data_IF_322428833030
#
_entry.id   IF_322428833030
#
_cell.length_a   1.000
_cell.length_b   1.000
_cell.length_c   1.000
_cell.angle_alpha   90.00
_cell.angle_beta   90.00
_cell.angle_gamma   90.00
#
_symmetry.space_group_name_H-M   'P 1'
#
loop_
_entity.id
_entity.type
_entity.pdbx_description
1 polymer ?
#
# COMPACT_ATOMS: atom_id res chain seq x y z
N UNK A 1 46.21 7.43 21.81
CA UNK A 1 46.23 6.20 20.81
C UNK A 1 45.37 5.77 21.19
N UNK A 2 43.64 5.43 20.79
CA UNK A 2 42.92 4.47 21.28
C UNK A 2 42.54 3.60 19.55
N UNK A 3 43.00 2.31 19.55
CA UNK A 3 43.01 0.96 19.33
C UNK A 3 41.51 1.23 18.60
N UNK A 4 40.93 1.52 17.88
CA UNK A 4 39.73 1.57 17.25
C UNK A 4 39.80 -0.11 16.56
N UNK A 5 38.91 -0.86 16.79
CA UNK A 5 38.65 -2.29 16.54
C UNK A 5 38.55 -2.02 14.91
N UNK A 6 39.20 -2.41 13.98
CA UNK A 6 38.45 -2.27 12.64
C UNK A 6 37.90 -3.22 12.14
N UNK A 7 36.32 -3.02 12.24
CA UNK A 7 35.58 -3.68 11.62
C UNK A 7 35.87 -4.28 10.49
N UNK A 8 35.66 -5.73 10.22
CA UNK A 8 36.29 -6.50 9.12
C UNK A 8 35.59 -5.77 7.21
N UNK A 9 36.59 -6.21 6.67
CA UNK A 9 36.72 -5.56 5.27
C UNK A 9 35.57 -6.63 4.55
N UNK A 10 35.02 -6.87 5.31
CA UNK A 10 34.02 -8.24 4.51
C UNK A 10 32.24 -7.08 4.40
N UNK A 11 31.06 -7.12 3.50
CA UNK A 11 30.03 -6.91 3.83
C UNK A 11 29.16 -8.14 4.55
N UNK A 12 28.18 -7.68 4.76
CA UNK A 12 27.17 -8.55 5.55
C UNK A 12 27.02 -9.88 4.52
N UNK A 13 27.02 -10.14 3.22
CA UNK A 13 26.98 -10.62 1.90
C UNK A 13 28.55 -11.34 1.93
N UNK A 14 29.06 -10.91 2.54
CA UNK A 14 30.39 -11.57 2.24
C UNK A 14 31.40 -11.40 1.48
N UNK A 15 30.86 -10.32 0.61
CA UNK A 15 32.00 -9.65 0.01
C UNK A 15 33.16 -8.92 0.43
N UNK A 16 34.32 -8.70 -0.10
CA UNK A 16 35.41 -7.90 0.38
C UNK A 16 35.02 -6.54 -0.09
N UNK A 17 34.97 -5.72 1.05
CA UNK A 17 34.44 -3.94 0.23
C UNK A 17 35.94 -3.26 1.45
N UNK A 18 36.57 -2.69 0.41
CA UNK A 18 38.21 -2.02 1.68
C UNK A 18 37.67 -0.64 1.99
N UNK A 19 36.60 -0.31 1.50
CA UNK A 19 35.40 1.55 2.16
C UNK A 19 35.15 0.83 3.46
N UNK A 20 35.09 2.42 3.94
CA UNK A 20 34.39 2.63 5.50
C UNK A 20 33.02 2.41 5.40
N UNK A 21 32.60 2.02 5.98
CA UNK A 21 31.04 1.86 6.38
C UNK A 21 30.73 3.47 7.03
N UNK A 22 29.67 4.28 6.02
CA UNK A 22 28.60 5.09 6.56
C UNK A 22 28.37 5.26 8.09
N UNK A 23 28.27 4.20 8.79
CA UNK A 23 27.52 3.97 10.15
C UNK A 23 28.80 4.23 10.91
N UNK A 24 30.02 3.99 10.69
CA UNK A 24 31.35 4.12 11.44
C UNK A 24 31.95 5.38 11.20
N UNK A 25 32.10 6.05 10.05
CA UNK A 25 32.11 7.55 10.06
C UNK A 25 31.17 8.63 10.25
N UNK A 26 29.64 8.17 10.89
CA UNK A 26 28.75 8.96 11.31
C UNK A 26 29.08 8.89 12.85
N UNK A 27 29.11 7.88 13.64
CA UNK A 27 29.51 7.63 15.25
C UNK A 27 30.76 8.88 15.28
N UNK A 28 32.25 8.34 14.53
CA UNK A 28 33.29 9.31 14.48
C UNK A 28 33.02 11.14 14.66
N UNK A 29 32.08 11.37 13.14
CA UNK A 29 31.67 12.38 13.64
C UNK A 29 31.14 13.19 14.68
N UNK A 30 30.10 12.63 15.24
CA UNK A 30 29.48 12.91 16.29
C UNK A 30 30.66 13.02 17.31
N UNK A 31 31.61 12.35 17.60
CA UNK A 31 32.77 12.38 18.44
C UNK A 31 33.42 13.71 18.39
N UNK A 32 33.86 14.51 17.72
CA UNK A 32 34.71 14.82 17.15
C UNK A 32 34.59 16.91 18.46
N UNK A 33 35.20 17.32 18.93
CA UNK A 33 35.19 18.22 19.32
C UNK A 33 34.28 19.60 19.26
N UNK A 34 33.31 20.12 20.08
CA UNK A 34 32.86 21.31 19.37
C UNK A 34 33.28 22.72 19.42
N UNK A 35 33.52 22.89 17.69
CA UNK A 35 34.05 23.95 17.70
C UNK A 35 33.04 24.82 16.61
N UNK A 36 32.95 26.21 16.42
CA UNK A 36 32.35 26.99 15.75
C UNK A 36 31.54 26.35 14.27
N UNK A 37 33.53 25.52 13.93
CA UNK A 37 33.65 25.05 12.41
C UNK A 37 32.48 23.41 12.40
N UNK A 38 32.88 22.86 13.62
CA UNK A 38 32.36 21.36 13.73
C UNK A 38 30.61 21.52 14.13
N UNK A 39 30.56 22.33 14.45
CA UNK A 39 28.90 22.57 14.80
C UNK A 39 28.21 23.81 13.70
N UNK A 40 29.00 23.75 12.73
CA UNK A 40 28.19 24.46 11.41
C UNK A 40 27.29 23.59 10.47
N UNK A 41 26.34 23.90 10.42
CA UNK A 41 25.71 22.97 8.95
C UNK A 41 26.56 22.55 7.95
N UNK A 42 27.18 23.21 7.53
CA UNK A 42 28.31 23.18 6.39
C UNK A 42 29.07 21.93 6.64
N UNK A 43 29.35 21.72 7.69
CA UNK A 43 30.00 20.33 8.23
C UNK A 43 29.83 18.84 8.66
N UNK A 44 28.24 19.20 8.73
CA UNK A 44 27.74 17.89 9.09
C UNK A 44 27.58 16.85 7.79
N UNK A 45 27.67 15.71 7.79
CA UNK A 45 28.00 14.41 6.44
C UNK A 45 26.45 14.83 5.96
N UNK A 46 26.60 14.48 4.65
CA UNK A 46 25.16 15.24 4.29
C UNK A 46 24.44 13.77 3.92
N UNK A 47 24.84 12.79 3.98
CA UNK A 47 23.59 11.54 4.24
C UNK A 47 23.01 11.22 5.55
N UNK A 48 23.34 11.90 6.50
CA UNK A 48 22.48 12.13 7.98
C UNK A 48 22.59 13.72 8.32
N UNK A 49 22.54 14.62 7.63
CA UNK A 49 22.03 16.41 7.64
C UNK A 49 20.79 15.79 7.03
N UNK A 50 19.32 15.89 7.93
CA UNK A 50 17.87 15.95 7.91
C UNK A 50 17.52 17.57 7.01
N UNK A 51 18.42 18.43 7.55
CA UNK A 51 17.77 19.66 7.05
C UNK A 51 18.49 20.33 5.65
N UNK A 52 19.46 19.08 5.08
CA UNK A 52 20.33 19.31 3.75
C UNK A 52 19.01 18.04 3.09
N UNK A 53 18.93 16.89 3.46
CA UNK A 53 17.83 16.27 2.92
C UNK A 53 16.63 16.53 2.59
N UNK A 54 16.07 17.41 3.16
CA UNK A 54 14.64 18.01 2.94
C UNK A 54 14.98 19.16 2.20
N UNK A 55 15.95 19.71 1.40
CA UNK A 55 15.92 20.81 0.46
C UNK A 55 15.60 20.32 -0.76
N UNK A 56 14.98 21.77 -1.65
CA UNK A 56 13.98 20.77 -2.72
C UNK A 56 14.95 20.19 -3.22
N UNK A 57 16.02 20.76 -3.64
CA UNK A 57 16.62 20.30 -4.98
C UNK A 57 17.17 18.62 -4.68
N UNK A 58 17.11 18.14 -3.33
CA UNK A 58 17.21 16.32 -3.02
C UNK A 58 15.96 15.81 -3.21
N UNK A 59 14.79 16.34 -3.70
CA UNK A 59 13.27 15.82 -4.00
C UNK A 59 13.80 14.41 -4.83
N UNK A 60 14.31 14.60 -6.14
CA UNK A 60 14.51 13.16 -6.61
C UNK A 60 15.13 11.90 -5.99
N UNK A 61 16.57 12.58 -4.86
CA UNK A 61 16.82 11.26 -3.71
C UNK A 61 15.35 10.87 -3.07
N UNK A 62 14.94 11.64 -2.10
CA UNK A 62 13.97 11.40 -1.60
C UNK A 62 12.83 10.66 -1.80
N UNK A 63 12.47 10.85 -3.30
CA UNK A 63 11.45 9.81 -4.28
C UNK A 63 12.12 8.28 -4.12
N UNK A 64 13.76 8.80 -4.71
CA UNK A 64 14.17 7.40 -5.32
C UNK A 64 14.20 6.88 -3.79
N UNK A 65 14.47 7.08 -1.86
CA UNK A 65 14.68 6.46 -0.90
C UNK A 65 12.92 5.97 -0.67
N UNK A 66 11.78 6.67 -1.32
CA UNK A 66 10.32 6.21 -1.17
C UNK A 66 10.34 5.12 -1.93
N UNK A 67 11.00 5.41 -2.87
CA UNK A 67 10.84 4.15 -4.04
C UNK A 67 11.54 2.49 -3.48
N UNK A 68 12.37 2.69 -2.89
CA UNK A 68 13.42 1.64 -2.57
C UNK A 68 13.23 0.78 -1.24
N UNK A 69 13.34 2.12 -0.32
CA UNK A 69 12.39 1.30 0.86
C UNK A 69 11.76 0.15 1.30
N UNK A 70 10.63 0.58 0.77
CA UNK A 70 9.31 -0.52 0.86
C UNK A 70 9.77 -1.64 0.09
N UNK A 71 10.04 -1.26 -1.04
CA UNK A 71 11.05 -2.64 -1.84
C UNK A 71 11.59 -3.63 -1.70
N UNK A 72 12.64 -3.17 -0.85
CA UNK A 72 14.02 -3.74 0.26
C UNK A 72 13.42 -4.33 1.28
N UNK A 73 12.24 -4.03 1.90
CA UNK A 73 11.91 -4.31 3.05
C UNK A 73 10.38 -5.48 2.86
N UNK A 74 10.16 -5.35 1.81
CA UNK A 74 9.03 -6.66 1.22
C UNK A 74 9.99 -7.66 0.69
N UNK A 75 11.34 -7.40 -0.10
CA UNK A 75 12.10 -8.24 -0.74
C UNK A 75 12.66 -9.47 0.31
N UNK A 76 12.96 -8.36 1.64
CA UNK A 76 14.00 -9.09 2.71
C UNK A 76 12.96 -10.22 3.56
N UNK A 77 11.58 -10.06 3.20
CA UNK A 77 10.75 -10.67 3.82
C UNK A 77 10.20 -11.89 3.26
N UNK A 78 10.55 -12.16 2.05
CA UNK A 78 9.97 -12.29 0.93
C UNK A 78 8.87 -12.13 0.10
N UNK A 79 8.33 -11.08 0.62
CA UNK A 79 6.75 -10.65 -0.44
C UNK A 79 7.03 -10.86 -1.97
N UNK A 80 6.46 -11.94 -2.19
CA UNK A 80 6.33 -11.73 -4.19
C UNK A 80 4.91 -11.64 -5.04
N UNK A 81 4.13 -11.22 -3.74
CA UNK A 81 2.61 -11.17 -4.54
C UNK A 81 1.85 -10.24 -3.50
N UNK A 82 0.74 -9.30 -3.65
CA UNK A 82 -0.53 -8.94 -3.00
C UNK A 82 -1.76 -9.08 -3.54
N UNK A 83 -2.46 -8.79 -2.82
CA UNK A 83 -3.71 -8.70 -3.14
C UNK A 83 -4.33 -7.04 -2.71
N UNK A 84 -4.35 -6.12 -3.29
CA UNK A 84 -4.63 -5.01 -3.59
C UNK A 84 -6.12 -4.47 -2.44
N UNK A 85 -6.57 -4.26 -1.64
CA UNK A 85 -7.94 -3.75 -1.45
C UNK A 85 -8.10 -2.37 -1.22
N UNK A 86 -8.63 -1.59 -1.78
CA UNK A 86 -9.07 -0.28 -1.86
C UNK A 86 -10.76 0.05 -1.33
N UNK A 87 -11.07 1.17 -0.76
CA UNK A 87 -12.55 1.37 -0.13
C UNK A 87 -12.61 2.39 1.22
N UNK A 88 -13.86 2.91 1.26
CA UNK A 88 -13.96 4.09 2.07
C UNK A 88 -13.66 3.90 3.49
N UNK A 89 -12.58 5.15 3.47
CA UNK A 89 -12.13 4.85 5.00
C UNK A 89 -12.73 5.30 6.21
N UNK A 90 -14.18 5.77 5.90
CA UNK A 90 -15.48 6.54 6.27
C UNK A 90 -16.22 5.36 6.79
N UNK A 91 -16.41 3.90 5.87
CA UNK A 91 -17.42 2.72 6.35
C UNK A 91 -17.02 2.35 7.51
N UNK A 92 -18.23 2.05 8.85
CA UNK A 92 -17.69 1.80 10.26
C UNK A 92 -18.13 0.29 10.05
N UNK A 93 -16.98 -0.10 11.66
CA UNK A 93 -17.74 -1.65 11.31
C UNK A 93 -18.78 -1.64 11.85
N UNK A 94 -19.25 -3.04 11.76
CA UNK A 94 -20.80 -3.38 11.90
C UNK A 94 -20.84 -3.51 13.97
N UNK A 95 -22.12 -2.36 14.27
CA UNK A 95 -21.98 -2.15 15.10
C UNK A 95 -21.58 -1.10 15.72
N UNK A 96 -20.88 -0.53 15.33
CA UNK A 96 -19.91 0.94 15.34
C UNK A 96 -20.72 2.27 15.02
N UNK A 97 -20.52 3.13 15.29
CA UNK A 97 -21.13 4.30 15.15
C UNK A 97 -20.46 4.96 13.89
N UNK A 98 -21.54 5.32 12.92
CA UNK A 98 -20.94 6.46 11.83
C UNK A 98 -20.32 7.69 12.09
N UNK A 99 -19.10 7.43 12.86
CA UNK A 99 -18.28 8.72 13.01
C UNK A 99 -18.17 9.55 11.94
N UNK A 100 -18.14 9.40 11.03
CA UNK A 100 -17.45 10.09 9.84
C UNK A 100 -18.87 10.56 9.23
N UNK A 101 -20.26 10.66 9.43
CA UNK A 101 -21.46 11.03 9.12
C UNK A 101 -21.87 12.83 9.74
N UNK A 102 -21.79 13.01 8.62
CA UNK A 102 -21.96 14.93 9.06
C UNK A 102 -23.71 15.36 8.59
N UNK A 103 -24.53 14.55 8.97
CA UNK A 103 -26.47 14.38 8.74
C UNK A 103 -26.61 13.14 8.78
N UNK A 104 -27.83 12.70 9.03
CA UNK A 104 -28.63 11.51 8.82
C UNK A 104 -28.79 11.17 8.46
N UNK A 105 -29.00 11.66 6.82
CA UNK A 105 -29.04 10.42 5.37
C UNK A 105 -27.28 9.90 5.74
N UNK A 106 -26.31 10.80 5.89
CA UNK A 106 -24.83 10.08 5.75
C UNK A 106 -25.06 8.78 6.60
N UNK A 107 -25.67 9.42 7.95
CA UNK A 107 -25.59 8.20 8.99
C UNK A 107 -26.10 7.07 8.93
N UNK A 108 -27.40 7.08 8.19
CA UNK A 108 -27.87 5.56 7.74
C UNK A 108 -27.50 5.10 6.36
N UNK A 109 -26.93 6.04 5.67
CA UNK A 109 -26.27 5.40 4.25
C UNK A 109 -24.93 4.46 5.13
N UNK A 110 -24.39 5.17 5.79
CA UNK A 110 -22.73 4.36 6.27
C UNK A 110 -23.11 3.12 6.91
N UNK A 111 -23.74 3.48 8.12
CA UNK A 111 -24.32 2.26 8.88
C UNK A 111 -25.01 1.39 8.12
N UNK A 112 -25.54 1.35 7.07
CA UNK A 112 -25.79 0.08 5.99
C UNK A 112 -24.90 -0.61 4.74
N UNK A 113 -23.81 0.62 4.69
CA UNK A 113 -22.56 0.32 3.89
C UNK A 113 -21.93 -0.95 5.18
N UNK A 114 -21.70 -1.18 5.91
CA UNK A 114 -21.07 -1.23 7.32
C UNK A 114 -20.85 -2.98 6.73
N UNK A 115 -21.74 -3.54 5.72
CA UNK A 115 -21.98 -5.11 5.17
C UNK A 115 -20.74 -4.90 4.23
N UNK A 116 -20.22 -4.01 3.59
CA UNK A 116 -18.71 -3.74 2.70
C UNK A 116 -17.34 -4.25 3.92
N UNK A 117 -17.86 -3.52 5.04
CA UNK A 117 -16.63 -3.96 6.45
C UNK A 117 -16.68 -5.37 6.14
N UNK A 118 -17.48 -6.18 6.30
CA UNK A 118 -17.65 -7.48 6.51
C UNK A 118 -17.28 -8.45 5.36
N UNK A 119 -17.73 -7.85 3.73
CA UNK A 119 -17.38 -8.53 2.90
C UNK A 119 -15.80 -8.36 2.85
N UNK A 120 -15.62 -7.31 3.18
CA UNK A 120 -14.00 -6.92 2.97
C UNK A 120 -13.22 -7.88 3.84
N UNK A 121 -13.35 -7.76 5.01
CA UNK A 121 -12.87 -8.91 6.15
C UNK A 121 -13.27 -10.43 5.44
N UNK A 122 -14.25 -10.65 4.91
CA UNK A 122 -14.41 -11.81 5.06
C UNK A 122 -13.28 -12.23 3.72
N UNK A 123 -13.24 -11.27 2.46
CA UNK A 123 -12.33 -11.54 1.16
C UNK A 123 -11.10 -11.46 1.58
N UNK A 124 -10.52 -11.09 2.82
CA UNK A 124 -8.99 -10.82 3.29
C UNK A 124 -9.09 -12.06 3.75
N UNK A 125 -9.36 -12.18 4.55
CA UNK A 125 -9.80 -13.78 5.66
C UNK A 125 -9.57 -15.36 4.18
N UNK A 126 -9.81 -14.58 3.45
CA UNK A 126 -10.55 -16.14 1.83
C UNK A 126 -8.92 -16.27 1.18
N UNK A 127 -8.33 -14.71 0.76
CA UNK A 127 -7.07 -14.56 0.61
C UNK A 127 -5.97 -15.30 1.54
N UNK A 128 -5.89 -14.96 2.59
CA UNK A 128 -5.06 -14.73 3.49
C UNK A 128 -5.09 -16.35 3.76
N UNK A 129 -6.26 -16.99 3.92
CA UNK A 129 -6.17 -19.10 3.65
C UNK A 129 -5.32 -19.33 2.76
N UNK A 130 -5.31 -18.50 1.59
CA UNK A 130 -4.67 -19.03 0.19
C UNK A 130 -3.42 -18.90 0.26
N UNK A 131 -3.43 -18.00 0.65
CA UNK A 131 -1.82 -17.42 0.99
C UNK A 131 -1.18 -18.25 2.11
N UNK A 132 -1.33 -18.90 2.91
CA UNK A 132 -1.16 -19.97 3.52
C UNK A 132 -0.37 -21.20 3.05
N UNK A 133 -0.85 -21.36 1.70
CA UNK A 133 0.06 -22.58 0.77
C UNK A 133 0.98 -22.06 0.33
N UNK A 134 1.56 -20.35 0.31
CA UNK A 134 2.51 -20.27 -0.12
C UNK A 134 3.45 -19.77 0.96
N UNK A 135 3.35 -20.57 2.29
CA UNK A 135 4.02 -19.51 3.25
C UNK A 135 3.89 -18.06 3.78
N UNK A 136 2.59 -17.58 3.23
CA UNK A 136 2.22 -16.29 3.07
C UNK A 136 3.16 -15.00 2.36
N UNK A 137 3.99 -15.38 1.55
CA UNK A 137 4.82 -15.06 0.68
C UNK A 137 3.86 -14.32 -0.83
N UNK A 138 2.73 -15.09 -1.28
CA UNK A 138 1.99 -14.83 -2.41
C UNK A 138 0.32 -14.05 -1.87
N UNK A 139 0.05 -13.28 -2.63
CA UNK A 139 -1.59 -12.87 -2.40
C UNK A 139 -1.83 -12.16 -0.74
N UNK A 140 -0.77 -11.80 -0.48
CA UNK A 140 -0.42 -10.82 0.95
C UNK A 140 -1.61 -9.85 0.92
N UNK A 141 -2.02 -9.23 1.95
CA UNK A 141 -3.58 -8.11 1.56
C UNK A 141 -2.87 -6.93 1.73
N UNK A 142 -2.63 -6.27 0.75
CA UNK A 142 -1.87 -4.68 0.92
C UNK A 142 -3.34 -3.90 0.97
N UNK A 143 -3.04 -2.84 1.63
CA UNK A 143 -4.21 -1.81 2.17
C UNK A 143 -3.54 -0.30 2.16
N UNK A 144 -4.61 0.75 2.22
CA UNK A 144 -4.12 2.73 2.54
C UNK A 144 -3.55 2.18 4.21
N UNK A 145 -3.67 1.42 5.20
CA UNK A 145 -3.34 1.05 6.26
C UNK A 145 -4.30 2.10 7.47
N UNK A 146 -5.35 3.05 6.64
CA UNK A 146 -6.62 3.62 7.59
C UNK A 146 -7.63 2.58 7.94
N UNK A 147 -8.59 3.67 8.52
CA UNK A 147 -10.08 2.64 8.94
C UNK A 147 -10.54 2.40 8.24
N UNK A 148 -12.09 2.00 8.03
CA UNK A 148 -12.94 1.24 7.44
C UNK A 148 -12.60 0.02 6.58
N UNK A 149 -12.74 0.00 5.65
CA UNK A 149 -12.34 -0.67 4.66
C UNK A 149 -10.78 -1.55 4.43
N UNK A 150 -10.21 -0.93 4.77
CA UNK A 150 -8.44 -0.64 4.77
C UNK A 150 -8.58 -1.31 5.98
N UNK A 151 -8.97 -1.12 7.27
CA UNK A 151 -8.86 -1.55 8.59
C UNK A 151 -9.10 -3.07 8.46
N UNK A 152 -10.50 -3.13 7.52
CA UNK A 152 -11.12 -4.63 7.87
C UNK A 152 -10.54 -5.54 6.84
N UNK A 153 -9.70 -5.13 5.53
CA UNK A 153 -8.86 -6.01 5.17
C UNK A 153 -7.68 -6.41 5.53
N UNK A 154 -7.01 -5.47 6.27
CA UNK A 154 -6.27 -5.90 7.18
C UNK A 154 -6.30 -6.66 8.62
N UNK A 155 -7.57 -6.49 8.85
CA UNK A 155 -7.85 -7.41 9.94
C UNK A 155 -8.57 -8.71 9.39
N UNK A 156 -8.87 -8.56 8.61
CA UNK A 156 -8.85 -10.40 8.09
C UNK A 156 -7.73 -11.09 7.84
N UNK A 157 -6.54 -10.61 6.83
CA UNK A 157 -5.60 -11.31 7.21
C UNK A 157 -4.94 -11.57 8.63
N UNK A 158 -5.14 -10.71 9.90
CA UNK A 158 -4.55 -10.52 10.84
C UNK A 158 -5.26 -12.21 11.74
N UNK A 159 -7.02 -12.00 11.25
CA UNK A 159 -8.03 -13.10 11.69
C UNK A 159 -7.32 -14.71 11.19
N UNK A 160 -6.40 -14.96 10.32
CA UNK A 160 -6.04 -16.04 9.88
C UNK A 160 -4.64 -15.97 9.87
N UNK A 161 -3.67 -15.21 10.79
CA UNK A 161 -2.39 -14.92 11.56
C UNK A 161 -1.68 -14.75 10.42
N UNK A 162 -2.01 -13.92 9.47
CA UNK A 162 -1.00 -13.99 8.32
C UNK A 162 -0.57 -12.28 7.95
N UNK A 163 0.40 -12.23 7.30
CA UNK A 163 1.23 -10.82 7.97
C UNK A 163 0.14 -10.06 6.63
N UNK A 164 0.17 -8.53 7.43
CA UNK A 164 -0.60 -7.61 6.30
C UNK A 164 -0.14 -6.43 6.22
N UNK A 165 0.34 -5.52 5.21
CA UNK A 165 0.70 -4.51 4.73
C UNK A 165 -0.12 -3.30 4.43
N UNK A 166 0.35 -2.39 4.96
CA UNK A 166 -0.13 -0.76 5.02
C UNK A 166 1.10 0.05 4.59
N UNK A 167 0.56 0.44 3.59
CA UNK A 167 0.90 1.70 2.67
C UNK A 167 0.63 3.13 3.10
N UNK A 168 0.68 3.72 4.10
CA UNK A 168 0.19 5.25 4.59
C UNK A 168 0.55 6.14 4.20
N UNK A 169 -0.12 7.68 4.08
CA UNK A 169 0.44 8.71 3.54
C UNK A 169 0.16 9.64 4.67
N UNK A 170 1.38 10.65 4.98
CA UNK A 170 1.13 11.89 5.60
C UNK A 170 0.24 12.72 4.94
N UNK A 171 -1.00 12.41 6.20
CA UNK A 171 -1.63 13.81 5.73
C UNK A 171 -1.81 15.10 7.03
N UNK A 172 -2.65 16.39 6.59
CA UNK A 172 -3.06 17.15 7.74
C UNK A 172 -3.73 16.89 9.10
N UNK A 173 -4.20 15.94 9.30
CA UNK A 173 -4.55 14.96 10.05
C UNK A 173 -4.35 13.39 10.03
N UNK A 174 -3.19 13.20 10.78
CA UNK A 174 -2.05 12.01 10.88
C UNK A 174 -3.42 11.20 11.33
N UNK A 175 -3.88 9.64 10.81
CA UNK A 175 -4.44 8.79 11.26
C UNK A 175 -3.26 7.39 11.31
N UNK A 176 -2.85 7.46 12.79
CA UNK A 176 -1.76 6.23 13.02
C UNK A 176 -2.80 5.18 12.08
N UNK A 177 -1.93 4.12 11.69
CA UNK A 177 -2.13 3.11 10.72
C UNK A 177 -2.90 2.12 11.86
N UNK A 178 -3.89 1.65 11.31
CA UNK A 178 -4.73 0.54 11.80
C UNK A 178 -4.15 -0.08 12.51
N UNK A 179 -4.62 -1.16 13.46
CA UNK A 179 -3.42 -2.04 14.55
C UNK A 179 -3.58 -3.11 13.91
N UNK A 180 -4.05 -3.36 12.96
CA UNK A 180 -3.88 -5.30 12.19
C UNK A 180 -3.14 -5.01 11.18
N UNK A 181 -2.19 -3.72 10.57
CA UNK A 181 -1.10 -3.75 10.12
C UNK A 181 0.31 -4.51 10.78
N UNK A 182 0.54 -5.45 9.97
CA UNK A 182 1.88 -6.08 10.35
C UNK A 182 2.69 -4.75 10.83
N UNK A 183 3.51 -5.05 11.82
CA UNK A 183 4.35 -3.53 12.45
C UNK A 183 5.67 -3.70 11.47
N UNK A 184 6.31 -4.13 10.92
CA UNK A 184 7.33 -4.31 9.84
C UNK A 184 6.76 -3.87 8.69
N UNK A 185 5.78 -4.58 8.62
CA UNK A 185 4.86 -3.88 6.63
C UNK A 185 4.12 -2.89 7.05
N UNK A 186 4.49 -1.31 8.03
CA UNK A 186 3.96 -0.56 8.16
C UNK A 186 4.36 0.51 7.37
N UNK A 187 4.18 0.93 5.90
CA UNK A 187 5.25 1.98 5.24
C UNK A 187 4.54 3.50 5.43
N UNK A 188 4.82 4.42 5.67
CA UNK A 188 4.68 5.59 5.69
C UNK A 188 5.21 6.62 4.74
N UNK A 189 4.59 7.05 3.83
CA UNK A 189 4.87 7.47 2.33
C UNK A 189 4.53 9.13 2.39
N UNK A 190 5.26 9.66 1.53
CA UNK A 190 4.92 11.66 1.75
C UNK A 190 4.68 11.60 0.28
N UNK A 191 4.77 10.74 -0.70
CA UNK A 191 4.63 11.48 -1.86
C UNK A 191 3.89 10.16 -2.78
N UNK A 192 2.59 10.68 -3.15
CA UNK A 192 1.36 9.90 -3.76
C UNK A 192 1.64 9.01 -4.68
N UNK A 193 2.19 9.55 -5.74
CA UNK A 193 2.71 8.57 -6.62
C UNK A 193 3.69 7.47 -6.40
N UNK A 194 4.37 7.44 -5.79
CA UNK A 194 5.42 6.53 -5.03
C UNK A 194 4.56 5.22 -4.36
N UNK A 195 3.95 6.17 -3.19
CA UNK A 195 2.64 5.22 -3.17
C UNK A 195 1.42 4.32 -3.59
N UNK A 196 1.32 4.67 -4.67
CA UNK A 196 0.35 4.26 -6.24
C UNK A 196 1.31 3.04 -6.89
N UNK A 197 2.22 3.67 -7.23
CA UNK A 197 2.99 2.54 -7.74
C UNK A 197 3.15 1.18 -6.83
N UNK A 198 3.47 1.81 -5.68
CA UNK A 198 3.24 0.08 -4.40
C UNK A 198 2.08 -0.81 -4.10
N UNK A 199 1.49 -0.12 -4.83
CA UNK A 199 0.10 -0.67 -4.98
C UNK A 199 -0.06 -1.56 -6.28
N UNK A 200 0.93 -1.52 -7.03
CA UNK A 200 0.44 -2.10 -8.69
C UNK A 200 2.01 -3.35 -8.76
N UNK A 201 2.67 -2.74 -7.96
CA UNK A 201 4.33 -3.37 -8.66
C UNK A 201 4.47 -4.66 -7.91
N UNK A 202 3.24 -5.47 -7.27
CA UNK A 202 3.11 -6.85 -6.85
C UNK A 202 1.72 -7.01 -7.07
N UNK A 203 0.68 -6.58 -7.53
CA UNK A 203 -0.74 -6.60 -7.44
C UNK A 203 -0.79 -8.12 -8.28
N UNK A 204 -1.47 -8.99 -7.48
CA UNK A 204 -1.93 -10.42 -8.26
C UNK A 204 -3.77 -10.13 -8.83
N UNK A 205 -4.58 -9.26 -7.69
CA UNK A 205 -5.86 -8.60 -7.70
C UNK A 205 -6.06 -7.60 -7.17
N UNK A 206 -7.06 -6.77 -7.44
CA UNK A 206 -7.32 -5.67 -7.26
C UNK A 206 -8.79 -5.58 -6.41
N UNK A 207 -9.25 -5.36 -5.50
CA UNK A 207 -10.81 -5.55 -4.99
C UNK A 207 -11.55 -4.01 -4.17
N UNK A 208 -11.70 -3.61 -5.31
CA UNK A 208 -12.17 -2.04 -5.03
C UNK A 208 -13.48 -1.87 -4.14
N UNK A 209 -13.77 -1.66 -2.87
CA UNK A 209 -14.99 -1.52 -1.89
C UNK A 209 -15.49 -0.06 -2.68
N UNK A 210 -16.72 0.21 -2.05
CA UNK A 210 -17.56 1.74 -1.79
C UNK A 210 -16.22 2.18 -1.48
N UNK A 211 -16.41 3.82 -2.15
CA UNK A 211 -15.66 4.80 -1.39
C UNK A 211 -15.73 6.33 -2.14
N UNK A 212 -14.80 7.06 -1.44
CA UNK A 212 -14.71 8.21 -1.98
C UNK A 212 -13.97 8.67 -2.73
N UNK A 213 -13.67 10.04 -3.18
CA UNK A 213 -12.27 10.46 -4.20
C UNK A 213 -10.82 9.49 -3.82
N UNK A 214 -9.96 9.04 -2.89
CA UNK A 214 -9.06 8.14 -2.67
C UNK A 214 -9.73 6.84 -3.72
N UNK A 215 -10.54 6.30 -3.44
CA UNK A 215 -10.76 5.04 -4.14
C UNK A 215 -11.16 5.21 -5.80
N UNK A 216 -11.66 5.92 -5.68
CA UNK A 216 -12.40 6.84 -7.64
C UNK A 216 -10.62 6.82 -8.23
N UNK A 217 -9.77 7.55 -7.57
CA UNK A 217 -8.38 7.65 -8.24
C UNK A 217 -7.33 6.62 -7.70
N UNK A 218 -7.55 6.01 -7.37
CA UNK A 218 -6.61 4.38 -7.56
C UNK A 218 -7.82 3.54 -8.15
N UNK A 219 -8.82 3.12 -8.25
CA UNK A 219 -9.83 2.56 -9.31
C UNK A 219 -9.29 3.36 -10.65
N UNK A 220 -9.72 4.47 -11.17
CA UNK A 220 -9.31 5.10 -11.94
C UNK A 220 -8.02 5.07 -13.04
N UNK A 221 -6.74 4.69 -11.65
CA UNK A 221 -5.32 4.50 -12.25
C UNK A 221 -5.13 3.37 -12.44
N UNK A 222 -5.52 1.84 -11.78
CA UNK A 222 -5.64 0.50 -12.41
C UNK A 222 -6.48 0.38 -13.31
N UNK A 223 -7.37 0.74 -13.86
CA UNK A 223 -7.78 0.66 -14.97
C UNK A 223 -7.57 1.15 -16.13
N UNK A 224 -6.50 2.51 -16.48
CA UNK A 224 -6.06 2.79 -17.36
C UNK A 224 -4.80 2.45 -17.52
N UNK A 225 -4.07 1.99 -16.20
CA UNK A 225 -2.68 1.17 -16.50
C UNK A 225 -2.99 -0.56 -17.55
N UNK A 226 -4.31 -1.25 -16.83
CA UNK A 226 -4.42 -2.26 -17.68
C UNK A 226 -4.73 -1.62 -19.06
N UNK A 227 -5.97 -0.94 -19.33
CA UNK A 227 -6.58 -0.39 -20.86
C UNK A 227 -4.95 -0.04 -21.81
N UNK A 228 -4.16 0.70 -21.38
CA UNK A 228 -3.57 1.21 -21.73
C UNK A 228 -1.92 -0.20 -22.02
N UNK A 229 -2.10 -0.86 -21.17
CA UNK A 229 -1.31 -2.55 -21.62
C UNK A 229 0.11 -1.75 -20.83
N UNK A 230 0.51 -0.85 -19.70
CA UNK A 230 1.57 -0.35 -18.40
C UNK A 230 1.57 -1.35 -18.09
N UNK A 231 0.13 -1.86 -17.39
CA UNK A 231 0.38 -3.00 -16.20
C UNK A 231 -0.35 -4.53 -16.58
N UNK A 232 0.07 -5.58 -16.69
CA UNK A 232 -0.80 -7.06 -17.07
C UNK A 232 -2.05 -6.89 -16.62
N UNK A 233 -2.90 -7.80 -17.17
CA UNK A 233 -4.19 -7.63 -16.99
C UNK A 233 -4.49 -8.31 -15.74
N UNK A 234 -4.90 -8.41 -14.84
CA UNK A 234 -5.32 -9.17 -13.16
C UNK A 234 -6.96 -8.76 -12.90
N UNK A 235 -7.41 -9.76 -12.08
CA UNK A 235 -8.70 -9.62 -11.58
C UNK A 235 -8.62 -7.99 -11.21
N UNK A 236 -9.60 -7.42 -11.93
CA UNK A 236 -10.14 -5.87 -11.08
C UNK A 236 -11.67 -5.87 -10.74
N UNK A 237 -11.95 -5.93 -9.71
CA UNK A 237 -13.21 -6.57 -9.03
C UNK A 237 -14.04 -5.35 -7.78
N UNK A 238 -15.17 -4.84 -8.33
CA UNK A 238 -15.72 -3.75 -7.87
C UNK A 238 -16.96 -4.45 -6.94
N UNK A 239 -16.54 -4.32 -5.45
CA UNK A 239 -17.93 -4.53 -4.63
C UNK A 239 -18.98 -3.46 -4.65
N UNK A 240 -20.43 -4.09 -4.90
CA UNK A 240 -20.96 -3.84 -4.94
C UNK A 240 -21.89 -3.00 -5.89
N UNK A 241 -22.42 -3.26 -7.00
CA UNK A 241 -22.64 -2.92 -8.27
C UNK A 241 -23.59 -2.00 -8.01
N UNK A 242 -24.77 -2.34 -7.36
CA UNK A 242 -25.79 -1.19 -7.02
C UNK A 242 -25.20 0.03 -6.89
N UNK A 243 -23.67 0.40 -5.94
CA UNK A 243 -23.31 2.04 -5.62
C UNK A 243 -22.26 1.99 -6.91
N UNK A 244 -21.58 1.35 -7.62
CA UNK A 244 -20.72 1.91 -8.47
C UNK A 244 -21.80 2.14 -9.82
N UNK A 245 -22.35 1.26 -10.65
CA UNK A 245 -23.48 2.04 -11.45
C UNK A 245 -24.19 3.02 -10.83
N UNK A 246 -24.73 3.51 -9.99
CA UNK A 246 -25.27 4.94 -9.30
C UNK A 246 -24.56 5.62 -9.57
N UNK A 247 -23.32 6.14 -9.39
CA UNK A 247 -22.20 6.91 -9.48
C UNK A 247 -21.37 6.85 -10.92
N UNK A 248 -21.49 5.66 -12.07
CA UNK A 248 -20.72 5.89 -12.88
C UNK A 248 -21.36 4.99 -14.41
N UNK A 249 -22.00 5.61 -15.36
CA UNK A 249 -22.02 4.74 -16.17
C UNK A 249 -21.00 4.68 -17.09
N UNK A 250 -20.48 3.60 -17.27
CA UNK A 250 -19.16 2.81 -18.19
C UNK A 250 -19.41 2.50 -19.48
N UNK A 251 -20.83 2.18 -19.74
CA UNK A 251 -21.77 2.33 -21.25
C UNK A 251 -21.58 3.47 -21.90
N UNK A 252 -22.40 4.56 -21.17
CA UNK A 252 -21.97 5.31 -21.74
C UNK A 252 -20.43 6.34 -21.82
N UNK A 253 -19.79 5.51 -21.34
CA UNK A 253 -18.22 6.04 -21.64
C UNK A 253 -17.67 5.51 -22.94
N UNK A 254 -18.35 4.44 -23.17
CA UNK A 254 -18.04 3.45 -24.19
C UNK A 254 -18.91 3.84 -25.27
N UNK A 255 -20.01 4.25 -24.98
CA UNK A 255 -21.24 4.64 -26.19
C UNK A 255 -20.72 6.08 -26.79
N UNK A 256 -20.38 7.06 -26.22
CA UNK A 256 -19.88 8.41 -26.53
C UNK A 256 -18.04 8.22 -27.19
N UNK A 257 -17.43 7.21 -27.00
CA UNK A 257 -16.19 7.17 -27.43
C UNK A 257 -15.37 7.28 -26.88
N UNK A 258 -15.52 7.35 -25.32
CA UNK A 258 -13.73 7.89 -24.76
C UNK A 258 -13.38 6.51 -24.25
N UNK A 259 -14.04 5.64 -24.04
CA UNK A 259 -13.11 4.33 -24.25
C UNK A 259 -13.60 2.96 -25.27
N UNK A 260 -12.54 1.88 -25.19
CA UNK A 260 -13.04 1.08 -26.99
C UNK A 260 -14.69 0.01 -25.58
N UNK A 261 -15.54 -0.27 -26.44
CA UNK A 261 -16.68 -1.09 -25.91
C UNK A 261 -16.30 -2.19 -25.29
N UNK A 262 -15.16 -2.72 -25.39
CA UNK A 262 -14.39 -4.17 -24.72
C UNK A 262 -13.82 -3.85 -23.46
N UNK A 263 -13.52 -2.62 -23.49
CA UNK A 263 -12.67 -1.82 -22.03
C UNK A 263 -13.75 -1.99 -20.60
N UNK A 264 -14.94 -2.09 -20.84
CA UNK A 264 -16.18 -2.41 -19.67
C UNK A 264 -15.83 -3.99 -19.46
N UNK A 265 -14.82 -4.42 -20.39
CA UNK A 265 -15.03 -6.16 -19.63
C UNK A 265 -13.59 -5.90 -18.61
N UNK A 266 -13.36 -5.37 -18.36
CA UNK A 266 -11.99 -4.91 -17.42
C UNK A 266 -12.15 -5.94 -16.23
N UNK A 267 -13.51 -4.89 -16.13
CA UNK A 267 -14.11 -4.82 -14.78
C UNK A 267 -15.20 -5.82 -14.52
N UNK A 268 -14.79 -6.45 -13.10
CA UNK A 268 -16.26 -7.71 -12.68
C UNK A 268 -16.44 -6.98 -11.63
N UNK A 269 -18.15 -7.15 -11.51
CA UNK A 269 -18.64 -6.53 -10.11
C UNK A 269 -19.41 -7.43 -9.60
N UNK A 270 -19.32 -8.16 -8.26
CA UNK A 270 -19.62 -8.73 -7.14
C UNK A 270 -20.30 -8.19 -5.98
N UNK A 271 -21.21 -8.73 -5.36
CA UNK A 271 -21.58 -8.25 -3.77
C UNK A 271 -21.13 -9.48 -2.90
N UNK A 272 -19.88 -10.12 -3.03
CA UNK A 272 -19.95 -11.44 -1.95
C UNK A 272 -17.99 -11.64 -2.15
N UNK A 273 -17.92 -12.44 -1.23
CA UNK A 273 -16.67 -12.13 -1.08
C UNK A 273 -16.17 -13.34 -1.42
N UNK A 274 -17.18 -14.58 -1.59
CA UNK A 274 -16.79 -15.83 -2.07
C UNK A 274 -17.23 -15.42 -3.88
N UNK A 275 -18.17 -14.69 -3.99
CA UNK A 275 -17.26 -14.25 -5.68
C UNK A 275 -16.54 -13.85 -6.03
N UNK A 276 -16.05 -12.98 -5.31
CA UNK A 276 -14.65 -12.26 -5.94
C UNK A 276 -13.50 -13.05 -5.99
N UNK A 277 -13.34 -14.01 -4.66
CA UNK A 277 -12.23 -15.24 -4.65
C UNK A 277 -12.49 -16.28 -5.95
N UNK A 278 -13.66 -16.38 -6.05
CA UNK A 278 -13.85 -17.46 -7.17
C UNK A 278 -12.93 -16.64 -8.74
N UNK A 279 -13.58 -15.20 -9.09
CA UNK A 279 -12.42 -14.37 -10.06
C UNK A 279 -11.23 -14.74 -9.68
N UNK A 280 -10.58 -14.89 -8.94
CA UNK A 280 -9.62 -14.46 -8.79
C UNK A 280 -9.00 -16.38 -8.92
N UNK A 281 -9.82 -17.23 -8.33
CA UNK A 281 -8.89 -18.26 -8.67
C UNK A 281 -9.14 -18.84 -10.15
N UNK A 282 -10.46 -18.42 -10.84
CA UNK A 282 -10.63 -18.83 -11.90
C UNK A 282 -9.84 -17.63 -13.17
N UNK A 283 -8.94 -16.52 -12.94
CA UNK A 283 -8.21 -16.34 -13.45
C UNK A 283 -6.64 -16.59 -13.80
N UNK A 284 -6.50 -17.16 -12.87
CA UNK A 284 -5.20 -17.62 -12.60
C UNK A 284 -5.17 -19.34 -12.86
N UNK A 285 -6.03 -20.21 -12.66
CA UNK A 285 -6.34 -21.59 -12.90
C UNK A 285 -6.44 -21.36 -14.84
N UNK A 286 -6.93 -20.80 -15.37
CA UNK A 286 -6.76 -20.57 -16.85
C UNK A 286 -5.69 -19.69 -17.59
N UNK A 287 -4.32 -19.54 -16.43
CA UNK A 287 -3.31 -19.20 -16.85
C UNK A 287 -2.29 -19.69 -17.05
N UNK A 288 -2.07 -20.86 -16.23
CA UNK A 288 -1.15 -22.26 -16.29
C UNK A 288 -1.50 -23.75 -17.02
#
# INVERSE_FOLDING_TARGET
MAKGRNGGSRRKDGVWDPLKSSSTDRQRAEAVPKTPQTMSPAYRLAYVDEDFLCREELRPIRLQLELMKPEMMLTERGIKSTVVMFGGARIPAPGQSAWAARNDVQRVNLEAASVYYDEARKFARLCSKYSASFDFHEYVIVTGGGPGVMEAGNRGAADEGAPSIGLNIVLPHEQAPNAYVTPELSFNFHYFAIRKMHFMVRAKAIAVFPGGFGTLDEFFECLTLIQTGRMERLPLILFGETFWRSIINFDALAEFGTIAPDDVKLISFVDTAEAAWKIVQDFYEHRE
#
